data_IF_302184297346
#
_entry.id   IF_302184297346
#
_cell.length_a   1.000
_cell.length_b   1.000
_cell.length_c   1.000
_cell.angle_alpha   90.00
_cell.angle_beta   90.00
_cell.angle_gamma   90.00
#
_symmetry.space_group_name_H-M   'P 1'
#
loop_
_entity.id
_entity.type
_entity.pdbx_description
1 polymer ?
#
# COMPACT_ATOMS: atom_id res chain seq x y z
N UNK A 1 -10.49 -0.35 12.61
CA UNK A 1 -12.24 0.05 11.62
C UNK A 1 -12.29 1.66 11.85
N UNK A 2 -12.04 2.22 10.37
CA UNK A 2 -11.85 3.78 10.21
C UNK A 2 -12.74 3.63 8.92
N UNK A 3 -14.05 4.35 8.40
CA UNK A 3 -14.57 4.42 7.09
C UNK A 3 -13.84 5.27 6.32
N UNK A 4 -13.60 4.19 5.56
CA UNK A 4 -12.95 4.93 3.81
C UNK A 4 -14.12 3.82 2.84
N UNK A 5 -15.25 4.49 2.77
CA UNK A 5 -16.32 4.48 2.27
C UNK A 5 -16.46 4.95 0.91
N UNK A 6 -15.12 6.23 0.64
CA UNK A 6 -14.57 6.61 -0.25
C UNK A 6 -14.23 5.53 -1.49
N UNK A 7 -15.08 4.95 -2.58
CA UNK A 7 -14.51 4.85 -3.99
C UNK A 7 -13.59 5.80 -4.10
N UNK A 8 -12.41 5.87 -4.08
CA UNK A 8 -11.63 6.69 -5.14
C UNK A 8 -11.24 6.18 -6.14
N UNK A 9 -11.26 7.24 -7.25
CA UNK A 9 -10.58 6.08 -8.75
C UNK A 9 -9.56 5.96 -8.68
N UNK A 10 -8.36 6.44 -7.51
CA UNK A 10 -7.35 6.73 -7.55
C UNK A 10 -6.02 5.42 -7.09
N UNK A 11 -6.55 4.40 -6.19
CA UNK A 11 -6.29 3.07 -5.90
C UNK A 11 -6.36 2.27 -7.71
N UNK A 12 -7.53 2.96 -8.62
CA UNK A 12 -7.57 2.04 -9.74
C UNK A 12 -6.74 2.65 -10.95
N UNK A 13 -6.68 3.68 -10.77
CA UNK A 13 -5.69 4.55 -11.77
C UNK A 13 -4.69 4.07 -11.80
N UNK A 14 -3.79 4.13 -10.83
CA UNK A 14 -2.39 3.31 -10.20
C UNK A 14 -2.42 2.01 -10.51
N UNK A 15 -3.32 1.24 -10.34
CA UNK A 15 -3.28 -0.42 -10.29
C UNK A 15 -3.68 -0.55 -11.89
N UNK A 16 -4.25 0.25 -12.84
CA UNK A 16 -4.13 0.01 -13.88
C UNK A 16 -2.92 0.29 -14.55
N UNK A 17 -2.52 2.03 -14.02
CA UNK A 17 -1.04 2.51 -14.65
C UNK A 17 0.11 0.85 -14.55
N UNK A 18 0.10 0.52 -13.26
CA UNK A 18 1.37 -0.40 -13.20
C UNK A 18 1.12 -1.96 -14.10
N UNK A 19 -0.29 -2.31 -14.33
CA UNK A 19 -0.02 -3.25 -15.44
C UNK A 19 -0.23 -2.46 -16.94
N UNK A 20 -0.58 -1.64 -17.20
CA UNK A 20 0.30 -1.05 -18.56
C UNK A 20 1.62 -0.58 -18.71
N UNK A 21 2.51 -0.19 -17.52
CA UNK A 21 3.73 -0.50 -17.66
C UNK A 21 4.12 -1.41 -17.69
N UNK A 22 3.83 -2.97 -17.35
CA UNK A 22 4.20 -4.33 -17.78
C UNK A 22 4.36 -4.67 -16.26
N UNK A 23 3.64 -4.83 -15.55
CA UNK A 23 3.91 -5.21 -13.86
C UNK A 23 3.19 -6.80 -14.54
N UNK A 24 3.53 -7.72 -13.96
CA UNK A 24 3.45 -9.09 -14.51
C UNK A 24 2.32 -9.61 -13.53
N UNK A 25 2.04 -9.12 -12.42
CA UNK A 25 0.70 -9.57 -11.49
C UNK A 25 0.29 -7.93 -10.68
N UNK A 26 -0.87 -7.39 -11.01
CA UNK A 26 -1.24 -6.07 -9.64
C UNK A 26 -2.30 -6.36 -8.46
N UNK A 27 -1.69 -6.40 -7.94
CA UNK A 27 -2.39 -6.20 -6.54
C UNK A 27 -3.11 -5.02 -5.88
N UNK A 28 -4.22 -5.29 -5.52
CA UNK A 28 -4.99 -4.19 -4.80
C UNK A 28 -5.27 -4.44 -3.26
N UNK A 29 -4.60 -4.09 -2.22
CA UNK A 29 -5.03 -4.43 -0.64
C UNK A 29 -6.21 -3.48 -0.36
N UNK A 30 -7.19 -4.17 -0.05
CA UNK A 30 -8.95 -2.98 0.22
C UNK A 30 -9.45 -3.81 1.68
N UNK A 31 -9.81 -2.55 2.31
CA UNK A 31 -10.86 -3.15 3.21
C UNK A 31 -12.00 -3.94 3.40
N UNK A 32 -12.54 -4.71 3.98
CA UNK A 32 -13.68 -5.27 3.62
C UNK A 32 -14.52 -4.97 2.95
N UNK A 33 -15.12 -3.88 3.51
CA UNK A 33 -15.79 -2.51 3.70
C UNK A 33 -16.16 -2.12 2.19
N UNK A 34 -14.99 -2.35 1.30
CA UNK A 34 -14.16 -1.49 0.15
C UNK A 34 -14.10 -2.73 -0.87
N UNK A 35 -14.36 -4.30 -0.65
CA UNK A 35 -14.02 -5.23 -1.73
C UNK A 35 -14.78 -5.40 -2.93
N UNK A 36 -16.42 -5.08 -2.17
CA UNK A 36 -17.47 -5.58 -3.25
C UNK A 36 -17.36 -4.08 -3.95
N UNK A 37 -16.97 -3.10 -3.59
CA UNK A 37 -17.03 -1.96 -4.89
C UNK A 37 -16.22 -1.75 -5.50
N UNK A 38 -14.62 -2.52 -4.99
CA UNK A 38 -13.49 -2.32 -5.68
C UNK A 38 -13.71 -3.62 -6.80
N UNK A 39 -14.00 -4.73 -6.30
CA UNK A 39 -14.32 -5.73 -7.59
C UNK A 39 -15.26 -5.53 -8.36
N UNK A 40 -15.88 -4.70 -8.46
CA UNK A 40 -16.75 -4.26 -9.82
C UNK A 40 -15.97 -3.40 -10.42
N UNK A 41 -15.20 -2.82 -10.05
CA UNK A 41 -14.19 -2.22 -11.31
C UNK A 41 -12.92 -2.48 -11.69
N UNK A 42 -12.19 -3.82 -10.79
CA UNK A 42 -10.99 -4.08 -11.08
C UNK A 42 -11.18 -5.49 -11.40
N UNK A 43 -11.72 -6.11 -13.30
CA UNK A 43 -11.66 -6.83 -13.53
C UNK A 43 -10.59 -7.58 -14.07
N UNK A 44 -9.32 -7.00 -14.15
CA UNK A 44 -8.00 -7.73 -14.43
C UNK A 44 -6.92 -7.19 -13.69
N UNK A 45 -7.58 -7.08 -12.39
CA UNK A 45 -6.43 -6.77 -11.45
C UNK A 45 -6.93 -7.59 -9.85
N UNK A 46 -5.78 -8.65 -9.43
CA UNK A 46 -5.97 -9.44 -8.00
C UNK A 46 -6.49 -8.24 -6.93
N UNK A 47 -7.58 -8.60 -6.05
CA UNK A 47 -8.35 -8.07 -4.80
C UNK A 47 -7.60 -8.80 -4.47
N UNK A 48 -7.20 -8.57 -2.76
CA UNK A 48 -7.30 -9.43 -1.51
C UNK A 48 -7.49 -8.66 -0.84
N UNK A 49 -8.86 -9.02 0.49
CA UNK A 49 -8.61 -8.44 1.66
C UNK A 49 -7.65 -7.66 2.56
N UNK A 50 -7.62 -6.81 3.00
CA UNK A 50 -6.33 -6.29 4.12
C UNK A 50 -7.23 -5.13 4.88
N UNK A 51 -7.23 -5.03 5.84
CA UNK A 51 -7.90 -4.39 6.79
C UNK A 51 -7.02 -3.86 8.13
N UNK A 52 -5.59 -4.67 8.06
CA UNK A 52 -4.43 -3.80 9.47
C UNK A 52 -3.67 -4.13 8.99
N UNK A 53 -2.29 -3.56 9.94
CA UNK A 53 -0.85 -3.40 9.26
C UNK A 53 -0.52 -5.28 8.97
N UNK A 54 -0.72 -5.72 10.02
CA UNK A 54 -0.21 -7.22 10.07
C UNK A 54 -0.72 -7.98 9.08
N UNK A 55 -1.72 -8.16 8.50
CA UNK A 55 -2.27 -8.31 7.11
C UNK A 55 -1.88 -8.17 5.93
N UNK A 56 -1.35 -6.76 5.91
CA UNK A 56 -0.70 -6.00 4.76
C UNK A 56 0.90 -6.62 4.68
N UNK A 57 1.48 -6.61 6.07
CA UNK A 57 2.94 -7.00 6.45
C UNK A 57 3.02 -8.67 5.60
N UNK A 58 2.01 -9.25 5.97
CA UNK A 58 2.18 -11.12 5.91
C UNK A 58 1.89 -11.08 4.32
N UNK A 59 1.15 -10.43 3.66
CA UNK A 59 1.10 -10.39 2.16
C UNK A 59 2.23 -9.60 1.57
N UNK A 60 2.72 -9.04 1.83
CA UNK A 60 4.49 -8.44 1.48
C UNK A 60 5.71 -9.45 1.19
N UNK A 61 5.17 -10.06 2.90
CA UNK A 61 5.96 -11.58 3.00
C UNK A 61 6.31 -12.51 1.88
N UNK A 62 5.07 -13.09 1.87
CA UNK A 62 4.22 -13.87 0.99
C UNK A 62 4.61 -13.84 -0.13
N UNK A 63 4.09 -12.80 -0.81
CA UNK A 63 4.36 -12.18 -2.07
C UNK A 63 4.99 -11.93 -2.66
N UNK A 64 6.47 -10.96 -1.97
CA UNK A 64 7.31 -10.11 -2.58
C UNK A 64 7.05 -9.63 -3.56
N UNK A 65 6.26 -8.49 -3.63
CA UNK A 65 6.28 -7.38 -4.43
C UNK A 65 7.20 -7.15 -5.02
N UNK A 66 7.97 -6.91 -6.42
CA UNK A 66 9.17 -5.75 -6.81
C UNK A 66 8.67 -3.94 -6.27
N UNK A 67 7.02 -3.65 -6.28
CA UNK A 67 7.11 -2.66 -5.86
C UNK A 67 5.41 -2.50 -5.24
N UNK A 68 5.94 -1.62 -4.34
CA UNK A 68 4.18 -1.31 -3.73
C UNK A 68 4.20 0.39 -3.61
N UNK A 69 2.52 0.76 -3.96
CA UNK A 69 2.34 2.20 -3.53
C UNK A 69 1.05 2.31 -2.76
N UNK A 70 1.89 3.70 -1.86
CA UNK A 70 0.86 3.79 -0.53
C UNK A 70 0.33 5.26 -0.45
N UNK A 71 -0.50 4.92 -0.55
CA UNK A 71 -1.64 6.10 -0.79
C UNK A 71 -2.78 6.77 -1.49
N UNK A 72 -3.42 6.40 -2.54
CA UNK A 72 -4.61 6.95 -3.08
C UNK A 72 -5.62 6.38 -2.64
N UNK A 73 -6.67 6.95 -1.97
CA UNK A 73 -7.52 6.77 -1.85
C UNK A 73 -7.66 5.98 -0.66
N UNK A 74 -7.37 6.63 0.61
CA UNK A 74 -6.87 6.07 1.75
C UNK A 74 -7.59 6.96 3.06
N UNK A 75 -7.58 8.61 1.90
CA UNK A 75 -8.05 9.93 2.89
C UNK A 75 -7.03 10.37 3.65
N UNK A 76 -6.78 11.56 3.63
CA UNK A 76 -5.50 12.07 4.69
C UNK A 76 -5.92 12.22 5.92
N UNK A 77 -5.21 11.06 7.01
CA UNK A 77 -5.24 10.97 8.65
C UNK A 77 -4.39 10.74 8.87
N UNK A 78 -3.76 11.47 10.31
CA UNK A 78 -2.90 10.88 10.67
C UNK A 78 -2.24 9.64 11.27
N UNK A 79 -3.44 8.61 11.22
CA UNK A 79 -3.41 7.22 11.29
C UNK A 79 -2.56 6.62 9.63
N UNK A 80 -2.71 7.04 8.58
CA UNK A 80 -2.40 7.12 7.61
C UNK A 80 -1.09 6.72 7.52
N UNK A 81 -0.43 8.33 7.87
CA UNK A 81 1.13 8.18 8.04
C UNK A 81 1.97 7.77 8.94
N UNK A 82 1.05 7.27 10.03
CA UNK A 82 1.31 6.57 11.15
C UNK A 82 1.77 5.01 10.28
N UNK A 83 0.84 4.57 9.86
CA UNK A 83 1.06 3.25 8.89
C UNK A 83 1.93 3.15 8.31
N UNK A 84 1.96 4.24 7.30
CA UNK A 84 3.49 4.58 6.02
C UNK A 84 4.62 4.33 6.87
N UNK A 85 5.06 4.75 7.75
CA UNK A 85 6.05 5.00 8.86
C UNK A 85 6.28 3.57 9.26
N UNK A 86 5.29 2.91 9.66
CA UNK A 86 5.27 1.18 10.15
C UNK A 86 5.51 0.92 9.38
N UNK A 87 4.96 0.74 7.83
CA UNK A 87 5.55 0.03 6.56
C UNK A 87 7.16 0.24 5.90
N UNK A 88 7.83 1.32 6.13
CA UNK A 88 9.05 1.93 5.86
C UNK A 88 9.86 0.85 6.69
N UNK A 89 9.31 0.98 8.24
CA UNK A 89 10.60 -0.20 8.98
C UNK A 89 10.46 -1.16 8.42
N UNK A 90 9.37 -1.75 8.54
CA UNK A 90 9.34 -3.38 7.59
C UNK A 90 10.12 -3.64 7.05
N UNK A 91 9.74 -2.65 5.98
CA UNK A 91 10.77 -3.45 4.50
C UNK A 91 11.68 -2.99 4.81
N UNK A 92 12.46 -1.64 5.60
CA UNK A 92 13.92 -1.97 5.66
C UNK A 92 14.55 -2.91 6.64
N UNK A 93 13.16 -3.61 7.43
CA UNK A 93 13.98 -4.48 8.58
C UNK A 93 14.15 -5.75 7.28
N UNK A 94 13.55 -6.02 6.51
CA UNK A 94 13.29 -7.00 5.23
C UNK A 94 14.36 -7.20 4.21
N UNK A 95 14.51 -5.61 4.05
CA UNK A 95 16.19 -5.15 3.13
C UNK A 95 17.48 -5.91 3.93
N UNK A 96 17.38 -5.35 5.53
CA UNK A 96 18.55 -5.90 6.38
C UNK A 96 18.86 -7.29 6.28
N UNK A 97 17.64 -8.24 6.56
CA UNK A 97 17.92 -9.92 6.44
C UNK A 97 18.57 -9.98 4.90
N UNK A 98 19.73 -10.70 5.43
CA UNK A 98 20.24 -11.24 4.34
C UNK A 98 19.46 -12.47 3.41
N UNK A 99 18.43 -13.36 4.20
CA UNK A 99 17.75 -14.09 3.22
C UNK A 99 17.11 -13.63 2.46
N UNK A 100 16.62 -12.50 2.26
CA UNK A 100 15.40 -11.54 1.93
C UNK A 100 15.51 -9.97 1.28
N UNK A 101 17.09 -10.05 1.44
CA UNK A 101 17.40 -8.55 0.45
C UNK A 101 17.50 -8.66 -0.72
N UNK A 102 17.18 -10.12 -1.50
CA UNK A 102 17.36 -9.74 -2.99
C UNK A 102 15.73 -9.56 -3.12
N UNK A 103 14.86 -9.39 -2.31
CA UNK A 103 13.09 -9.42 -2.43
C UNK A 103 12.87 -8.02 -2.02
N UNK A 104 13.68 -6.97 -1.53
CA UNK A 104 13.38 -5.76 -1.13
C UNK A 104 12.14 -4.95 -2.11
N UNK A 105 11.16 -4.41 -1.88
CA UNK A 105 10.29 -3.77 -2.94
C UNK A 105 10.34 -2.27 -2.50
N UNK A 106 10.61 -2.08 -4.18
CA UNK A 106 10.30 -0.67 -3.60
C UNK A 106 9.02 0.26 -3.32
N UNK A 107 9.00 1.65 -2.70
CA UNK A 107 7.99 1.62 -2.15
C UNK A 107 7.36 3.25 -2.72
N UNK A 108 6.77 3.35 -3.32
CA UNK A 108 5.96 5.03 -3.50
C UNK A 108 4.78 5.49 -2.50
N UNK A 109 5.27 6.51 -2.09
CA UNK A 109 4.31 7.29 -1.26
C UNK A 109 3.72 8.26 -2.34
N UNK A 110 2.29 8.35 -2.08
CA UNK A 110 1.84 9.06 -2.97
C UNK A 110 0.52 10.06 -2.48
N UNK A 111 -0.37 11.00 -2.67
CA UNK A 111 -1.42 11.10 -2.28
C UNK A 111 -1.60 11.62 -0.91
N UNK A 112 -2.47 10.85 -0.24
CA UNK A 112 -2.84 10.86 1.00
C UNK A 112 -1.89 10.24 2.05
N UNK A 113 -1.14 9.90 1.57
CA UNK A 113 0.42 9.58 2.48
C UNK A 113 1.25 10.17 2.54
N UNK A 114 1.63 10.90 1.66
CA UNK A 114 2.29 12.11 1.58
C UNK A 114 1.56 13.39 2.21
N UNK A 115 0.32 13.36 2.51
CA UNK A 115 -0.30 14.36 2.98
C UNK A 115 -0.49 14.36 4.14
N UNK A 116 -0.19 13.09 4.98
CA UNK A 116 -0.81 12.33 6.07
C UNK A 116 0.76 12.45 6.60
N UNK A 117 1.91 12.05 6.07
CA UNK A 117 3.24 12.53 6.24
C UNK A 117 3.58 14.01 6.32
N UNK A 118 3.13 14.47 5.99
CA UNK A 118 3.73 16.26 6.12
C UNK A 118 3.26 16.33 7.51
N UNK A 119 2.55 16.02 8.38
CA UNK A 119 2.15 16.20 9.81
C UNK A 119 3.35 15.84 10.76
N UNK A 120 3.91 14.90 10.38
CA UNK A 120 5.25 14.20 10.72
C UNK A 120 6.23 14.00 10.19
N UNK A 121 7.68 15.37 9.67
CA UNK A 121 8.45 15.54 8.94
C UNK A 121 9.17 14.43 9.47
N UNK A 122 10.05 15.09 10.13
CA UNK A 122 11.10 14.47 11.36
C UNK A 122 10.94 12.80 11.43
N UNK A 123 9.81 12.34 11.67
CA UNK A 123 9.85 11.02 11.89
C UNK A 123 9.72 10.38 10.44
N UNK A 124 9.37 11.05 9.15
CA UNK A 124 9.56 9.95 8.10
C UNK A 124 10.81 10.37 7.87
N UNK A 125 11.77 11.42 8.02
CA UNK A 125 13.23 11.40 7.84
C UNK A 125 14.29 10.17 8.53
N UNK A 126 13.54 10.01 9.80
CA UNK A 126 13.99 8.94 10.51
C UNK A 126 13.80 7.75 10.78
N UNK A 127 13.01 7.52 9.93
CA UNK A 127 12.46 5.77 9.70
C UNK A 127 12.90 5.60 8.74
#
# INVERSE_FOLDING_TARGET
>A
PGDSTVTAPAPLLSALAAARSGAGAVTVLSPGNAMQVNAMHLTSIMLREAGSLEEVQEFLMARHPGALVFGPGLGPKPKVGDFALQLIKALEEEARDEATANHASAMVLDADAITSLAHQPQALFEA
#
